data_IF_698575719676
#
_entry.id   IF_698575719676
#
_cell.length_a   1.000
_cell.length_b   1.000
_cell.length_c   1.000
_cell.angle_alpha   90.00
_cell.angle_beta   90.00
_cell.angle_gamma   90.00
#
_symmetry.space_group_name_H-M   'P 1'
#
loop_
_entity.id
_entity.type
_entity.pdbx_description
1 polymer ?
#
# COMPACT_ATOMS: atom_id res chain seq x y z
N UNK A 1 15.84 33.68 29.93
CA UNK A 1 16.18 32.18 29.77
C UNK A 1 15.39 31.39 28.82
N UNK A 2 14.33 31.60 28.08
CA UNK A 2 13.50 30.75 27.39
C UNK A 2 14.22 30.57 25.51
N UNK A 3 15.04 31.69 25.59
CA UNK A 3 15.37 31.78 23.87
C UNK A 3 16.43 30.66 24.08
N UNK A 4 17.03 29.94 24.68
CA UNK A 4 17.99 28.78 24.68
C UNK A 4 17.17 27.72 24.99
N UNK A 5 15.86 27.70 25.58
CA UNK A 5 15.21 26.50 25.74
C UNK A 5 14.33 26.10 24.26
N UNK A 6 13.95 27.13 23.65
CA UNK A 6 13.26 27.03 22.39
C UNK A 6 14.11 26.07 21.42
N UNK A 7 15.57 26.76 21.14
CA UNK A 7 16.57 26.82 20.10
C UNK A 7 16.90 25.08 20.37
N UNK A 8 17.15 24.73 21.94
CA UNK A 8 17.28 23.97 22.19
C UNK A 8 15.92 21.96 21.54
N UNK A 9 15.05 22.65 21.99
CA UNK A 9 14.16 21.95 21.28
C UNK A 9 13.60 21.74 19.88
N UNK A 10 13.85 23.08 19.27
CA UNK A 10 14.23 22.89 17.43
C UNK A 10 15.14 22.16 17.67
N UNK A 11 16.37 22.35 17.67
CA UNK A 11 17.53 20.84 17.13
C UNK A 11 17.04 19.59 17.40
N UNK A 12 16.42 19.25 18.83
CA UNK A 12 15.67 17.91 18.66
C UNK A 12 15.11 17.75 17.54
N UNK A 13 14.06 18.13 17.56
CA UNK A 13 12.81 17.90 16.36
C UNK A 13 13.63 17.38 15.00
N UNK A 14 14.93 18.88 14.30
CA UNK A 14 15.80 18.53 13.04
C UNK A 14 16.59 17.26 13.49
N UNK A 15 17.01 16.87 15.02
CA UNK A 15 17.65 15.22 14.96
C UNK A 15 16.81 14.39 15.06
N UNK A 16 15.27 14.05 15.12
CA UNK A 16 14.60 13.03 15.13
C UNK A 16 13.94 13.23 13.43
N UNK A 17 13.61 13.97 12.70
CA UNK A 17 13.66 14.45 11.43
C UNK A 17 14.78 13.88 10.89
N UNK A 18 15.77 14.12 10.88
CA UNK A 18 17.33 13.53 10.02
C UNK A 18 17.51 11.94 10.24
N UNK A 19 16.87 11.74 11.88
CA UNK A 19 16.53 9.69 12.17
C UNK A 19 15.38 9.20 10.86
N UNK A 20 14.59 9.73 10.82
CA UNK A 20 13.71 9.53 9.93
C UNK A 20 13.32 9.33 8.40
N UNK A 21 14.29 10.53 8.30
CA UNK A 21 14.60 10.90 6.40
C UNK A 21 15.78 9.50 6.40
N UNK A 22 16.39 9.66 6.90
CA UNK A 22 17.24 8.55 7.31
C UNK A 22 16.82 7.08 6.95
N UNK A 23 15.68 6.61 7.88
CA UNK A 23 15.13 5.37 7.65
C UNK A 23 13.80 5.43 6.61
N UNK A 24 13.69 6.16 6.12
CA UNK A 24 12.34 6.82 5.48
C UNK A 24 12.55 5.92 4.26
N UNK A 25 13.79 5.36 3.28
CA UNK A 25 13.71 4.30 1.89
C UNK A 25 14.02 3.31 2.33
N UNK A 26 14.79 2.84 3.76
CA UNK A 26 14.29 1.46 4.06
C UNK A 26 12.72 0.80 4.11
N UNK A 27 12.07 1.62 5.26
CA UNK A 27 10.73 1.34 5.34
C UNK A 27 10.03 1.64 4.12
N UNK A 28 10.61 2.26 3.02
CA UNK A 28 9.81 2.64 2.23
C UNK A 28 9.92 0.92 1.37
N UNK A 29 10.83 0.64 1.18
CA UNK A 29 11.03 -0.22 0.42
C UNK A 29 10.52 -1.63 0.77
N UNK A 30 10.63 -1.69 2.29
CA UNK A 30 9.79 -2.91 2.88
C UNK A 30 8.46 -3.27 2.65
N UNK A 31 8.09 -1.53 2.95
CA UNK A 31 6.65 -1.76 2.13
C UNK A 31 6.15 -2.03 0.89
N UNK A 32 6.95 -1.53 -0.18
CA UNK A 32 6.85 -2.11 -1.57
C UNK A 32 6.91 -3.47 -1.69
N UNK A 33 8.18 -3.70 -1.20
CA UNK A 33 7.82 -5.35 -0.81
C UNK A 33 6.74 -6.01 -0.75
N UNK A 34 6.58 -5.66 0.57
CA UNK A 34 5.17 -6.04 1.31
C UNK A 34 3.67 -5.85 0.20
N UNK A 35 3.81 -5.16 -0.47
CA UNK A 35 2.41 -4.53 -1.34
C UNK A 35 2.70 -5.31 -2.66
N UNK A 36 3.79 -5.49 -3.14
CA UNK A 36 3.68 -6.30 -4.32
C UNK A 36 3.44 -7.77 -3.78
N UNK A 37 4.02 -8.66 -3.03
CA UNK A 37 3.86 -10.15 -2.80
C UNK A 37 1.88 -10.20 -2.60
N UNK A 38 1.51 -9.00 -1.80
CA UNK A 38 0.21 -9.38 -1.56
C UNK A 38 -0.43 -9.13 -2.88
N UNK A 39 -0.11 -8.03 -3.69
CA UNK A 39 -0.74 -8.25 -4.90
C UNK A 39 -0.46 -9.56 -5.70
N UNK A 40 0.54 -10.00 -5.80
CA UNK A 40 0.84 -11.65 -6.21
C UNK A 40 0.28 -11.91 -6.15
N UNK A 41 0.15 -12.68 -4.33
CA UNK A 41 -1.20 -13.69 -4.12
C UNK A 41 -2.15 -13.33 -4.60
N UNK A 42 -2.76 -12.23 -4.27
CA UNK A 42 -4.29 -12.24 -5.01
C UNK A 42 -4.68 -12.20 -6.36
N UNK A 43 -3.59 -11.95 -7.58
CA UNK A 43 -3.46 -12.69 -8.33
C UNK A 43 -3.47 -14.07 -8.95
N UNK A 44 -2.47 -14.76 -7.90
CA UNK A 44 -2.59 -16.32 -7.85
C UNK A 44 -3.65 -17.26 -7.48
N UNK A 45 -4.40 -16.23 -6.75
CA UNK A 45 -5.56 -16.72 -5.85
C UNK A 45 -6.78 -16.25 -6.89
N UNK A 46 -6.88 -15.54 -7.82
CA UNK A 46 -7.52 -14.75 -8.58
C UNK A 46 -7.53 -16.11 -9.95
N UNK A 47 -6.59 -16.45 -10.53
CA UNK A 47 -6.20 -17.45 -11.12
C UNK A 47 -7.25 -18.78 -11.01
N UNK A 48 -6.51 -19.32 -9.48
CA UNK A 48 -7.24 -20.29 -9.51
C UNK A 48 -8.61 -20.40 -9.39
N UNK A 49 -9.46 -19.20 -8.55
CA UNK A 49 -11.28 -18.77 -8.36
C UNK A 49 -11.73 -18.94 -9.72
N UNK A 50 -10.69 -18.01 -10.85
CA UNK A 50 -11.46 -17.70 -12.29
C UNK A 50 -11.63 -18.27 -13.48
N UNK A 51 -10.38 -19.74 -13.08
CA UNK A 51 -9.84 -20.72 -14.19
C UNK A 51 -10.83 -21.16 -14.84
N UNK A 52 -12.71 -21.26 -14.60
CA UNK A 52 -13.36 -21.64 -15.00
C UNK A 52 -14.93 -21.17 -15.86
N UNK A 53 -14.15 -20.16 -15.66
CA UNK A 53 -15.08 -18.75 -16.41
C UNK A 53 -14.38 -18.68 -18.15
N UNK A 54 -15.36 -18.78 -19.14
CA UNK A 54 -14.99 -18.67 -20.48
C UNK A 54 -14.69 -16.84 -20.36
N UNK A 55 -13.65 -16.82 -21.24
CA UNK A 55 -13.25 -15.45 -21.67
C UNK A 55 -12.36 -14.54 -20.58
N UNK A 56 -12.44 -15.61 -19.59
CA UNK A 56 -11.99 -14.55 -18.06
C UNK A 56 -10.17 -14.30 -18.67
N UNK A 57 -9.75 -13.20 -18.46
CA UNK A 57 -8.52 -13.29 -18.28
C UNK A 57 -7.62 -11.99 -17.35
N UNK A 58 -6.82 -13.00 -16.36
CA UNK A 58 -6.48 -12.52 -14.76
C UNK A 58 -6.07 -10.86 -15.18
N UNK A 59 -6.28 -10.30 -14.63
CA UNK A 59 -5.84 -9.01 -14.16
C UNK A 59 -6.50 -8.11 -15.10
N UNK A 60 -7.48 -8.28 -16.10
CA UNK A 60 -8.16 -7.65 -17.06
C UNK A 60 -9.68 -7.78 -16.46
N UNK A 61 -10.13 -6.80 -16.64
CA UNK A 61 -11.86 -7.21 -17.51
C UNK A 61 -11.92 -7.86 -18.85
N UNK A 62 -11.62 -8.81 -19.08
CA UNK A 62 -12.46 -10.05 -19.74
C UNK A 62 -11.61 -9.40 -21.36
N UNK A 63 -10.01 -9.60 -20.70
CA UNK A 63 -8.77 -8.84 -21.93
C UNK A 63 -9.37 -7.07 -21.71
N UNK A 64 -10.25 -6.51 -21.73
CA UNK A 64 -9.75 -5.46 -21.56
C UNK A 64 -9.30 -4.07 -20.42
N UNK A 65 -8.14 -3.16 -20.28
CA UNK A 65 -7.81 -2.56 -18.84
C UNK A 65 -8.98 -2.10 -18.45
N UNK A 66 -8.77 -2.10 -17.34
CA UNK A 66 -9.82 -1.12 -16.63
C UNK A 66 -9.67 0.16 -17.13
N UNK A 67 -8.18 0.91 -17.06
CA UNK A 67 -7.95 2.15 -17.15
C UNK A 67 -7.92 2.77 -18.44
N UNK A 68 -8.99 3.27 -19.31
CA UNK A 68 -8.59 3.49 -20.67
C UNK A 68 -7.57 4.69 -20.95
N UNK A 69 -7.64 5.34 -19.74
CA UNK A 69 -6.81 6.90 -20.07
C UNK A 69 -5.17 6.53 -19.36
N UNK A 70 -5.05 5.57 -18.95
CA UNK A 70 -3.70 5.23 -18.54
C UNK A 70 -3.15 5.12 -19.18
N UNK A 71 -1.33 5.38 -19.41
CA UNK A 71 -0.70 4.75 -19.40
C UNK A 71 0.04 3.23 -19.91
N UNK A 72 0.61 3.05 -20.47
CA UNK A 72 0.60 1.29 -20.75
C UNK A 72 1.37 1.17 -19.35
N UNK A 73 2.68 1.61 -18.49
CA UNK A 73 3.75 1.58 -17.76
C UNK A 73 2.80 1.69 -16.43
N UNK A 74 1.99 2.39 -16.28
CA UNK A 74 1.39 3.09 -15.36
C UNK A 74 1.15 2.34 -14.37
N UNK A 75 1.38 1.99 -13.28
CA UNK A 75 0.81 1.08 -11.81
C UNK A 75 -0.20 2.00 -11.14
N UNK A 76 -1.51 1.53 -11.39
CA UNK A 76 -3.01 2.46 -10.56
C UNK A 76 -2.45 1.30 -9.11
N UNK A 77 -2.54 2.05 -8.17
CA UNK A 77 -2.53 1.28 -6.75
C UNK A 77 -4.18 0.80 -6.70
N UNK A 78 -4.37 -0.08 -5.85
CA UNK A 78 -5.19 -0.74 -5.57
C UNK A 78 -6.57 -0.24 -4.63
N UNK A 79 -7.87 -0.15 -4.42
CA UNK A 79 -8.49 0.26 -3.85
C UNK A 79 -8.08 -0.61 -1.86
N UNK A 80 -8.18 -0.09 -1.00
CA UNK A 80 -8.27 -1.00 0.31
C UNK A 80 -9.20 -2.66 -0.30
N UNK A 81 -10.51 -2.39 -0.62
CA UNK A 81 -11.03 -3.29 -0.84
C UNK A 81 -10.19 -4.72 -1.74
N UNK A 82 -9.79 -4.14 -2.92
CA UNK A 82 -9.67 -5.05 -3.57
C UNK A 82 -8.04 -5.63 -3.06
N UNK A 83 -7.04 -4.89 -2.06
CA UNK A 83 -5.82 -5.28 -1.80
C UNK A 83 -6.23 -6.58 -0.74
N UNK A 84 -6.73 -6.25 -0.22
CA UNK A 84 -7.55 -6.76 1.18
C UNK A 84 -8.72 -7.93 0.70
N UNK A 85 -8.80 -7.80 -0.51
CA UNK A 85 -10.48 -8.96 -0.78
C UNK A 85 -10.24 -10.39 -0.39
N UNK A 86 -9.31 -11.02 0.02
CA UNK A 86 -9.00 -12.21 0.42
C UNK A 86 -7.99 -12.49 1.28
N UNK A 87 -8.31 -11.11 2.19
CA UNK A 87 -7.61 -11.55 3.62
C UNK A 87 -8.59 -12.06 4.24
N UNK A 88 -8.07 -12.42 5.62
CA UNK A 88 -9.15 -13.08 6.76
C UNK A 88 -9.83 -11.39 7.09
N UNK A 89 -10.93 -12.00 7.48
CA UNK A 89 -12.41 -11.21 8.04
C UNK A 89 -11.78 -10.56 9.08
N UNK A 90 -11.00 -10.89 10.00
CA UNK A 90 -10.39 -10.12 11.04
C UNK A 90 -9.19 -9.46 10.48
N UNK A 91 -8.23 -10.05 9.89
CA UNK A 91 -7.06 -8.44 9.15
C UNK A 91 -7.85 -7.84 8.63
N UNK A 92 -9.08 -7.94 7.42
CA UNK A 92 -9.57 -6.90 6.70
C UNK A 92 -10.42 -5.40 7.89
N UNK A 93 -10.97 -5.87 8.99
CA UNK A 93 -11.50 -5.30 10.33
C UNK A 93 -10.46 -4.62 10.53
N UNK A 94 -9.45 -5.07 11.53
CA UNK A 94 -8.55 -4.55 11.87
C UNK A 94 -7.47 -3.50 10.79
N UNK A 95 -7.40 -3.65 9.64
CA UNK A 95 -6.79 -2.77 8.69
C UNK A 95 -7.83 -1.40 8.53
N UNK A 96 -9.40 -1.80 8.36
CA UNK A 96 -10.19 -0.94 8.13
C UNK A 96 -10.12 0.37 9.32
N UNK A 97 -10.14 -0.17 10.11
CA UNK A 97 -10.20 0.68 12.00
C UNK A 97 -9.06 1.17 11.91
N UNK A 98 -7.95 0.70 11.92
CA UNK A 98 -6.76 1.61 11.59
C UNK A 98 -6.54 2.84 10.39
N UNK A 99 -7.29 2.13 9.63
CA UNK A 99 -7.30 3.60 8.59
C UNK A 99 -7.78 4.77 9.03
N UNK A 100 -8.92 4.74 9.78
CA UNK A 100 -10.00 5.47 10.29
C UNK A 100 -9.27 6.41 11.45
N UNK A 101 -8.71 5.10 12.43
CA UNK A 101 -8.60 6.26 13.72
C UNK A 101 -7.15 6.77 13.75
N UNK A 102 -6.22 6.57 12.47
CA UNK A 102 -5.23 7.83 12.75
C UNK A 102 -5.08 8.84 11.60
N UNK A 103 -6.20 9.50 11.58
CA UNK A 103 -6.58 10.41 10.18
C UNK A 103 -7.02 11.47 11.03
#
# INVERSE_FOLDING_TARGET
MYFRSVRRQYLRKVEDYDGRIALEPLLTAERDRAFLKQLKKNFEDEKELMKDVPGWEVGTLYGEPIFKTAPKDFHMNPTINEYFAQSSPKDTEYNYLFAYKNC
#
